data_IF_064058791388
#
_entry.id   IF_064058791388
#
_cell.length_a   1.000
_cell.length_b   1.000
_cell.length_c   1.000
_cell.angle_alpha   90.00
_cell.angle_beta   90.00
_cell.angle_gamma   90.00
#
_symmetry.space_group_name_H-M   'P 1'
#
loop_
_entity.id
_entity.type
_entity.pdbx_description
1 polymer ?
#
# COMPACT_ATOMS: atom_id res chain seq x y z
N UNK A 1 4.80 -16.64 -11.13
CA UNK A 1 3.36 -16.49 -10.53
C UNK A 1 3.22 -14.65 -10.44
N UNK A 2 2.02 -14.61 -11.61
CA UNK A 2 1.87 -12.91 -11.89
C UNK A 2 1.45 -12.80 -10.45
N UNK A 3 0.84 -13.10 -9.34
CA UNK A 3 0.67 -12.45 -8.44
C UNK A 3 1.98 -11.37 -7.55
N UNK A 4 3.27 -12.03 -7.75
CA UNK A 4 4.44 -12.11 -6.85
C UNK A 4 4.92 -10.06 -7.75
N UNK A 5 4.88 -10.27 -8.25
CA UNK A 5 4.92 -9.76 -9.66
C UNK A 5 4.55 -7.82 -9.04
N UNK A 6 3.36 -7.87 -8.20
CA UNK A 6 2.48 -6.70 -7.87
C UNK A 6 2.20 -6.87 -6.67
N UNK A 7 3.36 -7.28 -5.99
CA UNK A 7 2.95 -7.47 -4.64
C UNK A 7 4.45 -6.10 -4.28
N UNK A 8 4.40 -5.30 -3.41
CA UNK A 8 5.25 -4.60 -3.27
C UNK A 8 6.37 -4.87 -2.26
N UNK A 9 5.46 -5.51 -0.95
CA UNK A 9 6.12 -5.90 0.27
C UNK A 9 6.81 -7.33 -0.24
N UNK A 10 6.66 -8.02 -1.02
CA UNK A 10 7.67 -8.86 -1.42
C UNK A 10 8.55 -8.31 -2.05
N UNK A 11 8.77 -7.30 -2.78
CA UNK A 11 9.67 -7.04 -3.53
C UNK A 11 10.75 -5.97 -2.34
N UNK A 12 10.22 -5.40 -1.56
CA UNK A 12 10.83 -4.65 -0.69
C UNK A 12 11.14 -5.99 0.50
N UNK A 13 11.32 -7.08 1.10
CA UNK A 13 11.87 -7.96 1.39
C UNK A 13 12.68 -8.57 0.81
N UNK A 14 12.63 -8.73 -0.82
CA UNK A 14 13.42 -9.39 -1.35
C UNK A 14 14.90 -8.52 -2.18
N UNK A 15 14.68 -7.09 -1.45
CA UNK A 15 15.28 -6.42 -1.79
C UNK A 15 16.19 -5.87 -0.53
N UNK A 16 15.38 -5.89 0.56
CA UNK A 16 16.56 -6.39 1.94
C UNK A 16 17.10 -7.45 1.90
N UNK A 17 17.06 -8.56 1.56
CA UNK A 17 17.72 -9.89 1.61
C UNK A 17 19.13 -9.66 0.91
N UNK A 18 18.45 -9.44 -0.64
CA UNK A 18 20.03 -8.98 -1.14
C UNK A 18 20.98 -8.02 -0.48
N UNK A 19 20.16 -6.71 -0.22
CA UNK A 19 21.51 -6.13 0.36
C UNK A 19 22.31 -6.51 1.69
N UNK A 20 21.59 -7.58 2.16
CA UNK A 20 22.31 -8.26 3.65
C UNK A 20 22.88 -9.21 2.92
N UNK A 21 23.28 -9.58 1.68
CA UNK A 21 24.36 -10.35 0.92
C UNK A 21 25.14 -9.82 0.35
N UNK A 22 25.17 -8.25 0.38
CA UNK A 22 26.07 -7.63 -0.28
C UNK A 22 25.85 -7.26 -1.82
N UNK A 23 24.59 -8.10 -2.01
CA UNK A 23 23.99 -8.25 -3.59
C UNK A 23 22.93 -7.01 -4.02
N UNK A 24 23.99 -5.90 -4.19
CA UNK A 24 23.56 -4.48 -4.18
C UNK A 24 22.82 -4.06 -5.71
N UNK A 25 23.05 -4.57 -6.83
CA UNK A 25 22.78 -5.09 -7.91
C UNK A 25 21.07 -5.20 -7.85
N UNK A 26 20.55 -6.68 -7.21
CA UNK A 26 19.91 -7.23 -6.95
C UNK A 26 18.51 -6.53 -5.97
N UNK A 27 19.32 -6.38 -4.96
CA UNK A 27 18.52 -4.99 -3.88
C UNK A 27 17.55 -3.97 -4.54
N UNK A 28 18.34 -3.23 -5.59
CA UNK A 28 17.99 -2.01 -6.54
C UNK A 28 16.97 -2.00 -7.28
N UNK A 29 16.98 -3.39 -7.88
CA UNK A 29 16.16 -4.03 -8.82
C UNK A 29 14.67 -4.34 -8.23
N UNK A 30 14.90 -4.67 -7.35
CA UNK A 30 13.95 -5.04 -6.21
C UNK A 30 13.03 -3.96 -5.39
N UNK A 31 13.81 -2.78 -5.11
CA UNK A 31 13.44 -1.62 -4.82
C UNK A 31 12.45 -1.15 -5.96
N UNK A 32 13.38 -1.07 -7.11
CA UNK A 32 12.74 -0.47 -8.20
C UNK A 32 11.16 -0.93 -8.29
N UNK A 33 11.01 -2.41 -8.20
CA UNK A 33 10.01 -3.13 -9.02
C UNK A 33 8.69 -2.79 -7.38
N UNK A 34 9.02 -2.44 -6.29
CA UNK A 34 8.15 -2.07 -5.00
C UNK A 34 7.91 -0.75 -5.40
N UNK A 35 8.58 0.52 -5.77
CA UNK A 35 8.35 1.12 -5.99
C UNK A 35 7.18 1.81 -7.04
N UNK A 36 7.64 0.95 -8.29
CA UNK A 36 6.14 0.68 -9.63
C UNK A 36 5.04 -0.09 -9.17
N UNK A 37 4.96 -1.13 -8.15
CA UNK A 37 3.70 -1.89 -7.69
C UNK A 37 3.28 -0.41 -6.64
N UNK A 38 4.03 0.10 -6.44
CA UNK A 38 3.14 1.03 -5.17
C UNK A 38 2.72 2.34 -5.98
N UNK A 39 3.41 2.86 -6.64
CA UNK A 39 2.96 3.32 -8.26
C UNK A 39 1.75 3.07 -8.93
N UNK A 40 1.42 1.96 -9.28
CA UNK A 40 0.63 1.42 -10.03
C UNK A 40 -1.15 1.63 -9.18
N UNK A 41 -0.77 1.44 -7.90
CA UNK A 41 -1.88 1.49 -7.10
C UNK A 41 -2.11 2.79 -6.74
N UNK A 42 -1.97 4.21 -6.74
CA UNK A 42 -1.64 5.29 -6.49
C UNK A 42 -2.12 5.90 -8.22
N UNK A 43 -1.80 5.40 -9.25
CA UNK A 43 -2.03 5.91 -10.24
C UNK A 43 -3.79 5.08 -10.74
N UNK A 44 -4.05 4.46 -9.49
CA UNK A 44 -5.68 3.63 -10.22
C UNK A 44 -6.61 4.95 -9.22
N UNK A 45 -6.37 5.89 -8.32
CA UNK A 45 -7.19 6.58 -7.55
C UNK A 45 -6.58 7.56 -6.80
N UNK A 46 -7.25 7.89 -5.78
CA UNK A 46 -6.98 9.15 -4.66
C UNK A 46 -7.06 8.70 -3.39
N UNK A 47 -7.70 7.37 -3.01
CA UNK A 47 -8.33 6.88 -1.77
C UNK A 47 -9.13 7.82 -0.88
N UNK A 48 -9.83 8.03 -2.15
CA UNK A 48 -11.77 8.63 -1.59
C UNK A 48 -12.54 7.36 -1.64
N UNK A 49 -13.79 7.81 -1.06
CA UNK A 49 -14.65 7.06 -1.53
C UNK A 49 -15.20 7.09 -2.98
N UNK A 50 -14.94 8.40 -3.46
CA UNK A 50 -15.59 8.55 -4.95
C UNK A 50 -14.34 8.09 -6.02
N UNK A 51 -13.63 7.62 -5.64
CA UNK A 51 -12.09 7.14 -6.31
C UNK A 51 -10.96 6.50 -5.55
N UNK A 52 -11.47 5.35 -5.07
CA UNK A 52 -10.53 4.73 -4.28
C UNK A 52 -9.99 3.87 -5.09
N UNK A 53 -8.63 3.87 -4.26
CA UNK A 53 -6.99 2.98 -4.90
C UNK A 53 -7.60 1.34 -4.94
N UNK A 54 -6.82 1.03 -5.91
CA UNK A 54 -7.75 -0.27 -6.56
C UNK A 54 -6.40 -1.09 -5.73
N UNK A 55 -6.94 -2.40 -5.16
CA UNK A 55 -5.44 -2.95 -4.54
C UNK A 55 -6.23 -4.64 -5.12
N UNK A 56 -5.15 -5.60 -5.06
CA UNK A 56 -5.17 -6.76 -5.52
C UNK A 56 -5.56 -7.47 -4.06
N UNK A 57 -4.99 -6.89 -2.95
CA UNK A 57 -4.38 -8.26 -1.65
C UNK A 57 -4.15 -6.76 -0.53
N UNK A 58 -4.77 -7.17 0.57
CA UNK A 58 -5.02 -6.60 1.73
C UNK A 58 -3.62 -5.87 2.01
N UNK A 59 -2.54 -6.91 1.89
CA UNK A 59 -1.03 -6.55 2.04
C UNK A 59 -0.58 -4.98 1.14
N UNK A 60 -1.17 -4.76 -0.13
CA UNK A 60 -0.79 -3.75 -0.63
C UNK A 60 -1.71 -2.34 -0.82
N UNK A 61 -2.55 -2.69 0.46
CA UNK A 61 -3.14 -1.32 1.22
C UNK A 61 -2.04 -1.14 2.33
N UNK A 62 -1.21 -1.72 2.86
CA UNK A 62 -0.34 -1.18 4.14
C UNK A 62 0.69 -1.03 3.46
N UNK A 63 1.25 -1.59 2.44
CA UNK A 63 2.33 -0.79 1.85
C UNK A 63 2.39 0.64 0.90
N UNK A 64 0.76 0.80 0.95
CA UNK A 64 0.77 1.98 0.29
C UNK A 64 0.45 3.06 1.50
N UNK A 65 -0.17 2.58 2.45
CA UNK A 65 -0.40 3.77 3.53
C UNK A 65 1.50 3.90 4.22
N UNK A 66 2.32 2.78 4.37
CA UNK A 66 3.64 2.66 4.66
C UNK A 66 4.21 4.16 3.70
N UNK A 67 4.18 3.60 2.29
CA UNK A 67 5.22 4.65 1.38
C UNK A 67 4.51 6.16 1.82
N UNK A 68 3.30 6.29 1.91
CA UNK A 68 2.69 7.63 2.41
C UNK A 68 3.17 8.30 3.93
N UNK A 69 4.02 7.57 4.41
CA UNK A 69 4.03 7.98 5.82
C UNK A 69 2.92 8.12 7.05
N UNK A 70 1.74 6.80 7.02
CA UNK A 70 0.56 7.18 7.41
C UNK A 70 0.37 5.76 8.11
N UNK A 71 0.34 6.03 9.45
CA UNK A 71 -0.11 4.59 10.30
C UNK A 71 -1.44 4.56 10.44
N UNK A 72 -1.90 3.12 9.95
CA UNK A 72 -3.15 2.78 10.07
C UNK A 72 -3.55 2.47 11.50
N UNK A 73 -5.14 3.41 11.87
CA UNK A 73 -5.58 3.39 13.57
C UNK A 73 -6.40 2.19 13.41
N UNK A 74 -7.66 2.01 12.51
CA UNK A 74 -8.65 1.17 12.21
C UNK A 74 -9.03 0.89 11.11
N UNK A 75 -9.63 -0.34 10.81
CA UNK A 75 -10.01 -0.69 9.72
C UNK A 75 -11.76 -1.43 9.51
N UNK A 76 -12.04 -1.00 8.49
CA UNK A 76 -13.70 -1.76 8.23
C UNK A 76 -13.87 -1.90 6.88
N UNK A 77 -14.05 -2.87 6.72
CA UNK A 77 -14.95 -3.79 5.42
C UNK A 77 -16.57 -3.26 5.13
N UNK A 78 -16.32 -2.68 3.71
CA UNK A 78 -17.79 -2.01 3.23
C UNK A 78 -17.72 -2.73 2.06
N UNK A 79 -19.73 -3.78 1.62
CA UNK A 79 -19.84 -4.51 0.85
C UNK A 79 -21.13 -3.55 0.36
N UNK A 80 -20.48 -3.18 -0.68
CA UNK A 80 -21.83 -1.56 -1.31
C UNK A 80 -21.87 -2.01 -3.12
N UNK A 81 -23.33 -2.47 -3.73
CA UNK A 81 -23.76 -2.57 -5.20
C UNK A 81 -22.47 -3.29 -5.61
N UNK A 82 -22.12 -4.66 -5.12
CA UNK A 82 -21.15 -6.15 -5.64
C UNK A 82 -20.00 -5.64 -5.67
N UNK A 83 -19.36 -4.46 -4.90
CA UNK A 83 -17.87 -4.01 -4.94
C UNK A 83 -17.52 -3.96 -3.26
N UNK A 84 -16.18 -4.69 -3.06
CA UNK A 84 -16.03 -4.64 -1.83
C UNK A 84 -14.54 -3.29 -1.81
N UNK A 85 -14.80 -3.06 -0.53
CA UNK A 85 -14.07 -1.80 0.15
C UNK A 85 -13.06 -2.42 1.18
N UNK A 86 -12.16 -2.11 1.35
CA UNK A 86 -11.74 -1.39 2.96
C UNK A 86 -11.37 -0.29 3.03
N UNK A 87 -11.80 0.02 4.23
CA UNK A 87 -11.89 1.24 4.68
C UNK A 87 -10.60 1.93 6.26
N UNK A 88 -9.70 2.70 5.81
CA UNK A 88 -8.61 2.74 6.88
C UNK A 88 -8.93 4.19 7.55
N UNK A 89 -8.88 4.88 8.82
CA UNK A 89 -8.30 5.48 9.06
C UNK A 89 -6.88 5.85 9.78
N UNK A 90 -6.40 6.61 9.16
CA UNK A 90 -4.98 6.78 8.77
C UNK A 90 -4.47 8.21 9.54
N UNK A 91 -3.34 8.19 10.56
CA UNK A 91 -3.07 9.12 10.77
C UNK A 91 -1.51 9.04 10.31
N UNK A 92 -1.16 10.44 9.88
CA UNK A 92 0.16 10.89 9.71
C UNK A 92 1.22 10.90 10.81
N UNK A 93 2.20 9.93 10.21
CA UNK A 93 3.27 9.87 11.50
C UNK A 93 4.19 11.36 11.80
N UNK A 94 3.72 12.25 11.38
CA UNK A 94 4.42 13.62 11.65
C UNK A 94 3.54 14.98 12.84
N UNK A 95 2.18 14.05 13.13
CA UNK A 95 1.13 14.64 13.70
C UNK A 95 1.28 13.99 15.43
N UNK A 96 1.97 14.83 16.47
CA UNK A 96 1.70 14.75 17.45
C UNK A 96 0.56 15.63 18.14
N UNK A 97 -0.75 15.15 17.85
CA UNK A 97 -2.02 15.85 18.25
C UNK A 97 -3.49 14.92 17.62
N UNK A 98 -4.21 15.07 18.49
CA UNK A 98 -5.52 14.38 17.87
C UNK A 98 -6.21 14.55 16.59
N UNK A 99 -5.81 15.03 15.49
CA UNK A 99 -6.20 15.04 14.47
C UNK A 99 -7.03 13.84 13.97
N UNK A 100 -8.27 13.99 13.96
CA UNK A 100 -9.09 12.47 13.00
C UNK A 100 -8.41 12.05 11.74
N UNK A 101 -8.18 10.91 12.13
CA UNK A 101 -7.17 10.25 10.73
C UNK A 101 -7.99 10.73 9.13
N UNK A 102 -7.02 10.79 8.42
CA UNK A 102 -7.64 10.74 7.19
C UNK A 102 -8.29 9.26 6.45
N UNK A 103 -9.54 9.12 5.82
CA UNK A 103 -10.10 8.09 5.97
C UNK A 103 -9.81 7.73 4.54
N UNK A 104 -9.05 7.00 4.64
CA UNK A 104 -8.31 5.68 3.08
C UNK A 104 -9.36 4.74 2.45
N UNK A 105 -9.91 4.88 1.30
CA UNK A 105 -10.56 4.06 0.85
C UNK A 105 -9.62 3.45 -0.33
N UNK A 106 -10.14 2.05 -0.49
CA UNK A 106 -9.15 0.86 -1.03
C UNK A 106 -10.59 -0.18 -1.93
N UNK A 107 -10.60 -0.26 -3.33
CA UNK A 107 -11.32 -0.93 -3.51
C UNK A 107 -10.58 -2.53 -3.65
N UNK A 108 -11.21 -3.71 -3.23
CA UNK A 108 -10.58 -4.97 -3.98
C UNK A 108 -11.03 -5.44 -5.12
N UNK A 109 -10.00 -5.44 -6.09
CA UNK A 109 -10.31 -6.06 -7.47
C UNK A 109 -9.95 -7.25 -8.03
#
# INVERSE_FOLDING_TARGET
MPGVFFCPEAHSMLGYAYAQLNDHERSDIHRTWADLAVAAIQSSGKGTRSWPWRVLRIIDEYALLRERGMKPVSQERIEQDGRIFDTHIAADDDLHGFDFGNQCWFELV
#
